data_IF_716130687461
#
_entry.id   IF_716130687461
#
_cell.length_a   1.000
_cell.length_b   1.000
_cell.length_c   1.000
_cell.angle_alpha   90.00
_cell.angle_beta   90.00
_cell.angle_gamma   90.00
#
_symmetry.space_group_name_H-M   'P 1'
#
loop_
_entity.id
_entity.type
_entity.pdbx_description
1 polymer ?
#
# COMPACT_ATOMS: atom_id res chain seq x y z
N UNK A 1 16.43 -17.60 7.45
CA UNK A 1 17.07 -16.01 6.63
C UNK A 1 16.04 -15.31 6.68
N UNK A 2 15.79 -13.92 7.73
CA UNK A 2 14.91 -12.96 7.53
C UNK A 2 15.82 -12.05 6.33
N UNK A 3 15.30 -12.29 5.46
CA UNK A 3 15.82 -11.21 4.78
C UNK A 3 15.38 -10.08 4.72
N UNK A 4 16.03 -8.48 4.78
CA UNK A 4 16.06 -7.51 5.22
C UNK A 4 14.63 -6.74 4.31
N UNK A 5 13.83 -6.40 5.12
CA UNK A 5 12.75 -5.59 5.02
C UNK A 5 13.21 -4.08 5.10
N UNK A 6 12.59 -3.64 3.97
CA UNK A 6 12.93 -1.72 4.53
C UNK A 6 11.25 -0.86 4.19
N UNK A 7 11.47 0.05 4.18
CA UNK A 7 10.34 0.74 3.86
C UNK A 7 10.60 1.87 2.44
N UNK A 8 9.75 1.26 1.76
CA UNK A 8 10.08 2.80 0.56
C UNK A 8 8.90 3.63 0.14
N UNK A 9 8.82 4.64 -0.66
CA UNK A 9 7.80 5.60 -1.20
C UNK A 9 6.81 3.81 -2.11
N UNK A 10 5.19 4.60 -1.61
CA UNK A 10 4.41 4.26 -2.94
C UNK A 10 5.08 4.57 -4.54
N UNK A 11 4.47 3.60 -4.91
CA UNK A 11 4.77 3.68 -6.64
C UNK A 11 3.50 3.37 -7.30
N UNK A 12 2.98 3.63 -8.55
CA UNK A 12 2.03 3.56 -8.90
C UNK A 12 2.10 1.67 -9.66
N UNK A 13 1.13 1.40 -9.19
CA UNK A 13 1.04 -0.40 -9.01
C UNK A 13 0.26 -0.98 -7.77
N UNK A 14 0.71 -0.36 -7.09
CA UNK A 14 1.01 -1.06 -5.38
C UNK A 14 -0.28 -1.15 -5.01
N UNK A 15 -1.29 -0.13 -5.63
CA UNK A 15 -2.94 -0.11 -4.99
C UNK A 15 -3.62 -1.33 -5.24
N UNK A 16 -2.71 -2.62 -6.14
CA UNK A 16 -3.70 -3.94 -6.23
C UNK A 16 -3.06 -4.80 -4.52
N UNK A 17 -1.74 -4.43 -4.05
CA UNK A 17 -1.33 -5.07 -3.16
C UNK A 17 -2.09 -4.32 -1.96
N UNK A 18 -2.10 -2.80 -1.70
CA UNK A 18 -3.14 -2.33 -0.65
C UNK A 18 -4.58 -2.99 -0.54
N UNK A 19 -5.42 -3.00 -1.41
CA UNK A 19 -6.49 -3.07 -1.80
C UNK A 19 -6.50 -4.91 -1.15
N UNK A 20 -5.37 -5.69 -1.36
CA UNK A 20 -5.61 -6.59 -1.29
C UNK A 20 -5.39 -6.93 0.20
N UNK A 21 -4.40 -6.34 1.22
CA UNK A 21 -4.22 -5.82 2.25
C UNK A 21 -5.73 -5.36 3.16
N UNK A 22 -6.42 -4.27 2.60
CA UNK A 22 -7.44 -3.86 3.51
C UNK A 22 -8.59 -4.84 3.71
N UNK A 23 -8.72 -5.66 2.43
CA UNK A 23 -9.58 -6.65 2.46
C UNK A 23 -9.12 -7.97 3.57
N UNK A 24 -7.74 -8.23 3.50
CA UNK A 24 -7.43 -8.90 4.46
C UNK A 24 -7.70 -8.76 5.67
N UNK A 25 -7.30 -7.76 6.22
CA UNK A 25 -6.87 -7.14 7.69
C UNK A 25 -8.06 -6.72 8.24
N UNK A 26 -8.74 -5.78 7.17
CA UNK A 26 -10.11 -4.64 8.30
C UNK A 26 -11.36 -5.24 7.45
N UNK A 27 -11.27 -6.66 6.79
CA UNK A 27 -12.72 -7.50 6.34
C UNK A 27 -13.30 -6.47 5.09
N UNK A 28 -12.37 -5.40 4.60
CA UNK A 28 -13.40 -4.08 3.72
C UNK A 28 -12.82 -4.42 2.18
N UNK A 29 -13.28 -4.81 1.29
CA UNK A 29 -13.07 -4.64 -0.06
C UNK A 29 -12.83 -3.45 -0.45
N UNK A 30 -11.97 -3.03 -1.18
CA UNK A 30 -11.67 -1.72 -1.68
C UNK A 30 -11.45 -1.77 -3.28
N UNK A 31 -11.87 -1.02 -4.14
CA UNK A 31 -11.17 -1.22 -5.65
C UNK A 31 -10.02 0.17 -5.39
N UNK A 32 -9.22 -0.51 -6.38
CA UNK A 32 -8.08 0.84 -6.51
C UNK A 32 -8.72 2.64 -6.85
N UNK A 33 -9.51 2.76 -7.87
CA UNK A 33 -10.21 3.60 -7.32
C UNK A 33 -10.64 4.39 -5.93
N UNK A 34 -11.14 3.55 -5.41
CA UNK A 34 -12.05 4.37 -4.00
C UNK A 34 -10.49 4.62 -3.29
N UNK A 35 -9.56 3.41 -3.20
CA UNK A 35 -8.38 3.59 -2.71
C UNK A 35 -7.45 5.02 -2.93
N UNK A 36 -7.55 5.41 -3.92
CA UNK A 36 -6.87 6.27 -4.54
C UNK A 36 -7.80 7.61 -4.14
N UNK A 37 -9.02 7.89 -3.93
CA UNK A 37 -10.09 8.52 -3.96
C UNK A 37 -9.96 8.91 -2.33
N UNK A 38 -9.85 7.75 -1.30
CA UNK A 38 -9.75 7.73 0.61
C UNK A 38 -8.59 7.87 0.47
N UNK A 39 -7.64 7.73 -0.31
CA UNK A 39 -6.32 7.70 0.94
C UNK A 39 -5.18 7.99 0.08
N UNK A 40 -5.49 8.76 -1.44
CA UNK A 40 -4.23 9.59 -2.46
C UNK A 40 -4.68 10.89 -2.49
N UNK A 41 -6.24 10.86 -2.75
CA UNK A 41 -6.58 12.42 -3.34
C UNK A 41 -7.09 13.30 -1.49
N UNK A 42 -6.57 13.38 -1.13
CA UNK A 42 -6.30 14.28 -0.19
C UNK A 42 -5.51 15.13 -0.34
N UNK A 43 -6.01 16.74 0.07
CA UNK A 43 -4.79 17.91 -0.37
C UNK A 43 -3.79 18.11 0.11
N UNK A 44 -2.77 16.75 0.64
CA UNK A 44 -1.49 16.58 0.95
C UNK A 44 -0.43 17.18 0.10
N UNK A 45 -0.18 18.12 -0.02
CA UNK A 45 0.84 19.02 -1.02
C UNK A 45 2.20 17.49 -0.77
N UNK A 46 2.15 17.12 -0.08
CA UNK A 46 3.53 15.80 0.58
C UNK A 46 2.85 15.04 0.19
N UNK A 47 3.32 13.66 -0.51
CA UNK A 47 3.35 12.53 -0.50
C UNK A 47 3.91 11.60 0.33
N UNK A 48 2.78 11.11 1.23
CA UNK A 48 3.16 10.42 2.87
C UNK A 48 2.16 9.02 2.59
N UNK A 49 2.64 8.24 2.14
CA UNK A 49 2.43 7.05 1.30
C UNK A 49 3.61 5.88 1.35
N UNK A 50 3.79 5.16 2.44
CA UNK A 50 4.99 4.36 2.59
C UNK A 50 4.76 3.04 2.42
N UNK A 51 5.28 1.89 1.94
CA UNK A 51 5.28 0.86 2.19
C UNK A 51 6.31 -0.19 2.92
N UNK A 52 6.59 -0.94 3.50
CA UNK A 52 7.30 -2.20 4.30
C UNK A 52 7.49 -3.30 2.79
N UNK A 53 8.51 -3.24 2.72
CA UNK A 53 8.96 -4.56 0.98
C UNK A 53 10.07 -5.34 1.97
N UNK A 54 9.67 -6.62 1.47
CA UNK A 54 11.01 -7.27 1.15
C UNK A 54 11.40 -7.85 -0.56
N UNK A 55 12.17 -7.68 -0.76
CA UNK A 55 12.68 -7.71 -2.48
C UNK A 55 11.44 -7.27 -3.56
N UNK A 56 11.62 -5.90 -2.83
CA UNK A 56 10.48 -4.94 -3.75
C UNK A 56 9.03 -5.20 -3.66
N UNK A 57 8.69 -6.62 -2.69
CA UNK A 57 7.31 -6.82 -2.65
C UNK A 57 6.91 -6.45 -1.22
N UNK A 58 5.59 -6.23 -1.18
CA UNK A 58 5.10 -5.56 0.23
C UNK A 58 5.09 -7.03 1.37
N UNK A 59 5.51 -6.40 3.05
CA UNK A 59 5.65 -7.64 3.64
C UNK A 59 4.35 -8.59 3.66
N UNK A 60 3.44 -8.19 3.94
CA UNK A 60 1.77 -8.38 4.35
C UNK A 60 1.31 -9.41 3.47
N UNK A 61 2.41 -9.89 2.72
CA UNK A 61 1.25 -11.10 2.05
C UNK A 61 1.34 -12.80 2.60
#
# INVERSE_FOLDING_TARGET
MTGEWCVRPYRAGDERELVGLFERVFVRALTPEQWRWKLRSGQSAVENVWLAVHDEKPIFQ
#
